data_IF_517408151242
#
_entry.id   IF_517408151242
#
_cell.length_a   1.000
_cell.length_b   1.000
_cell.length_c   1.000
_cell.angle_alpha   90.00
_cell.angle_beta   90.00
_cell.angle_gamma   90.00
#
_symmetry.space_group_name_H-M   'P 1'
#
loop_
_entity.id
_entity.type
_entity.pdbx_description
1 polymer ?
#
# COMPACT_ATOMS: atom_id res chain seq x y z
N UNK A 1 0.58 -5.60 4.98
CA UNK A 1 -0.67 -5.63 5.69
C UNK A 1 -1.34 -4.86 5.52
N UNK A 2 -0.90 -3.44 6.04
CA UNK A 2 -1.76 -2.00 5.15
C UNK A 2 -2.59 -1.85 4.14
N UNK A 3 -2.03 -2.65 3.03
CA UNK A 3 -2.81 -2.26 1.71
C UNK A 3 -3.97 -3.76 1.67
N UNK A 4 -4.20 -4.21 2.44
CA UNK A 4 -5.18 -5.44 2.62
C UNK A 4 -6.31 -4.56 3.49
N UNK A 5 -5.92 -3.87 4.47
CA UNK A 5 -7.09 -3.55 5.33
C UNK A 5 -7.34 -2.01 4.39
N UNK A 6 -6.90 -1.49 4.05
CA UNK A 6 -7.15 -0.43 2.85
C UNK A 6 -8.69 -0.43 2.17
N UNK A 7 -8.16 -1.82 1.29
CA UNK A 7 -9.43 -2.32 0.57
C UNK A 7 -10.27 -3.00 1.02
N UNK A 8 -10.03 -3.30 2.07
CA UNK A 8 -11.07 -4.44 2.77
C UNK A 8 -12.31 -3.13 3.78
N UNK A 9 -11.88 -1.76 3.93
CA UNK A 9 -12.25 -0.80 4.37
C UNK A 9 -13.27 -0.63 3.57
N UNK A 10 -12.69 -0.14 1.93
CA UNK A 10 -13.29 0.33 0.89
C UNK A 10 -13.99 -0.71 0.32
N UNK A 11 -14.18 -1.84 0.59
CA UNK A 11 -15.25 -2.96 0.39
C UNK A 11 -14.85 -3.25 -0.94
N UNK A 12 -13.52 -3.25 -1.53
CA UNK A 12 -12.90 -3.52 -2.42
C UNK A 12 -12.33 -4.32 -3.08
N UNK A 13 -13.06 -5.78 -3.53
CA UNK A 13 -12.73 -6.98 -3.83
C UNK A 13 -11.10 -6.98 -4.99
N UNK A 14 -10.59 -7.68 -4.03
CA UNK A 14 -9.67 -7.94 -4.93
C UNK A 14 -8.86 -9.61 -5.01
N UNK A 15 -7.96 -9.75 -6.03
CA UNK A 15 -7.11 -11.09 -5.92
C UNK A 15 -6.10 -10.56 -5.47
N UNK A 16 -5.50 -11.48 -4.02
CA UNK A 16 -4.23 -12.27 -3.41
C UNK A 16 -3.61 -12.41 -4.41
N UNK A 17 -2.17 -12.62 -4.74
CA UNK A 17 -1.47 -13.32 -5.50
C UNK A 17 -0.56 -13.55 -4.07
N UNK A 18 -0.05 -14.59 -3.55
CA UNK A 18 1.45 -14.41 -2.80
C UNK A 18 2.84 -14.33 -3.26
N UNK A 19 3.60 -14.16 -2.94
CA UNK A 19 4.86 -14.20 -3.62
C UNK A 19 5.82 -15.46 -2.78
N UNK A 20 6.55 -16.24 -3.21
CA UNK A 20 6.99 -17.17 -2.86
C UNK A 20 8.21 -16.79 -1.98
N UNK A 21 8.70 -17.37 -1.07
CA UNK A 21 10.12 -17.45 -0.47
C UNK A 21 10.98 -17.45 -1.48
N UNK A 22 11.91 -16.80 -1.48
CA UNK A 22 13.32 -17.20 -2.32
C UNK A 22 13.29 -16.04 -3.71
N UNK A 23 13.50 -16.41 -5.37
CA UNK A 23 13.34 -15.53 -5.95
C UNK A 23 12.26 -14.64 -6.29
N UNK A 24 12.23 -13.43 -6.75
CA UNK A 24 11.02 -12.40 -6.67
C UNK A 24 10.33 -13.46 -8.35
N UNK A 25 9.22 -13.08 -8.25
CA UNK A 25 8.09 -13.70 -9.37
C UNK A 25 8.51 -12.41 -10.92
N UNK A 26 8.63 -12.85 -11.87
CA UNK A 26 8.46 -12.29 -13.25
C UNK A 26 7.11 -11.21 -12.91
N UNK A 27 5.81 -11.41 -12.34
CA UNK A 27 5.28 -10.40 -11.77
C UNK A 27 5.55 -9.40 -11.35
N UNK A 28 6.14 -9.62 -9.91
CA UNK A 28 6.68 -9.00 -9.37
C UNK A 28 7.80 -7.84 -9.93
N UNK A 29 8.37 -8.08 -10.40
CA UNK A 29 10.07 -7.61 -11.13
C UNK A 29 9.86 -6.48 -12.17
N UNK A 30 8.45 -7.18 -12.89
CA UNK A 30 7.88 -6.35 -14.32
C UNK A 30 7.04 -5.28 -13.66
N UNK A 31 6.53 -5.12 -12.36
CA UNK A 31 5.28 -4.40 -12.16
C UNK A 31 6.16 -3.15 -11.13
N UNK A 32 7.08 -3.87 -10.16
CA UNK A 32 7.79 -2.72 -9.33
C UNK A 32 9.10 -2.84 -9.80
N UNK A 33 10.23 -2.57 -11.70
CA UNK A 33 11.66 -2.59 -11.41
C UNK A 33 12.41 -2.34 -10.79
N UNK A 34 12.20 -0.90 -10.00
CA UNK A 34 12.79 -0.39 -9.14
C UNK A 34 13.58 -0.96 -8.18
N UNK A 35 12.56 -1.39 -7.29
CA UNK A 35 12.75 -1.87 -6.03
C UNK A 35 12.47 -3.75 -5.74
N UNK A 36 11.52 -4.29 -6.39
CA UNK A 36 11.39 -5.06 -6.43
C UNK A 36 10.24 -5.98 -5.26
N UNK A 37 10.07 -4.89 -4.32
CA UNK A 37 9.44 -5.25 -2.81
C UNK A 37 8.23 -5.29 -3.56
N UNK A 38 7.43 -6.16 -2.81
CA UNK A 38 6.06 -5.97 -1.88
C UNK A 38 6.06 -4.80 -0.85
N UNK A 39 4.54 -4.74 -0.68
CA UNK A 39 3.52 -4.82 -1.51
C UNK A 39 3.52 -4.06 -3.32
N UNK A 40 2.58 -4.15 -3.79
CA UNK A 40 2.58 -3.93 -5.33
C UNK A 40 1.22 -3.92 -5.61
N UNK A 41 0.05 -2.98 -6.23
CA UNK A 41 -1.00 -2.95 -6.31
C UNK A 41 -1.26 -2.96 -7.36
N UNK A 42 -2.02 -3.53 -8.35
CA UNK A 42 -1.82 -3.80 -10.00
C UNK A 42 -3.71 -3.14 -10.03
N UNK A 43 -4.16 -1.70 -10.51
CA UNK A 43 -5.34 -1.55 -10.38
C UNK A 43 -5.54 -1.02 -12.03
N UNK A 44 -6.24 -1.86 -12.55
CA UNK A 44 -5.94 -1.66 -14.42
C UNK A 44 -4.80 -1.64 -15.29
N UNK A 45 -4.69 -2.44 -14.81
CA UNK A 45 -2.95 -3.28 -15.29
C UNK A 45 -2.01 -2.04 -15.13
N UNK A 46 -2.32 -1.02 -14.03
CA UNK A 46 -1.27 -0.09 -13.93
C UNK A 46 -0.58 -0.46 -12.17
N UNK A 47 0.48 -0.82 -12.07
CA UNK A 47 1.16 -1.12 -10.70
C UNK A 47 1.21 0.49 -10.15
N UNK A 48 1.03 -0.03 -8.70
CA UNK A 48 1.60 1.62 -7.57
C UNK A 48 2.44 0.61 -6.26
N UNK A 49 3.34 1.03 -6.57
CA UNK A 49 4.48 0.77 -5.29
C UNK A 49 4.22 1.47 -4.64
N UNK A 50 5.15 1.34 -2.84
CA UNK A 50 5.03 1.59 -1.89
C UNK A 50 3.56 1.26 -1.20
N UNK A 51 3.63 0.64 0.14
CA UNK A 51 2.73 0.92 1.11
C UNK A 51 1.75 2.18 1.03
N UNK A 52 2.43 2.94 1.47
CA UNK A 52 1.80 4.53 1.86
C UNK A 52 0.84 5.28 0.51
N UNK A 53 1.56 5.01 -0.70
CA UNK A 53 1.22 5.42 -1.72
C UNK A 53 0.38 4.80 -2.05
N UNK A 54 -0.16 2.95 -2.05
CA UNK A 54 -1.10 2.32 -2.45
C UNK A 54 -1.80 2.58 -1.56
N UNK A 55 -1.88 2.93 -0.20
CA UNK A 55 -3.50 3.23 0.78
C UNK A 55 -4.03 4.23 0.37
N UNK A 56 -2.79 5.87 -0.20
CA UNK A 56 -3.52 6.83 -0.42
C UNK A 56 -4.35 6.64 -1.17
N UNK A 57 -3.52 5.89 -3.07
CA UNK A 57 -4.52 6.11 -4.05
C UNK A 57 -5.74 5.42 -3.66
N UNK A 58 -5.93 4.33 -2.75
CA UNK A 58 -7.08 3.51 -2.71
C UNK A 58 -8.16 4.23 -1.86
N UNK A 59 -7.63 5.71 -0.91
CA UNK A 59 -8.31 6.66 -0.22
C UNK A 59 -8.78 7.35 -1.46
N UNK A 60 -8.21 7.77 -2.32
CA UNK A 60 -9.04 8.53 -3.45
C UNK A 60 -9.34 8.04 -4.48
N UNK A 61 -9.44 6.54 -5.01
CA UNK A 61 -9.75 5.82 -6.23
C UNK A 61 -11.37 5.83 -5.37
N UNK A 62 -11.33 5.06 -4.68
CA UNK A 62 -12.70 4.74 -3.77
C UNK A 62 -13.13 5.54 -2.62
N UNK A 63 -13.59 6.38 -3.50
CA UNK A 63 -14.35 7.49 -2.29
C UNK A 63 -15.95 7.83 -2.48
N UNK A 64 -16.24 6.50 -0.98
CA UNK A 64 -17.52 5.97 -0.51
C UNK A 64 -18.62 7.79 -0.28
N UNK A 65 -19.27 8.09 -0.62
CA UNK A 65 -20.12 9.05 -0.52
C UNK A 65 -20.12 9.68 1.01
N UNK A 66 -19.14 9.55 2.55
CA UNK A 66 -19.61 9.39 3.59
C UNK A 66 -18.34 8.86 4.00
N UNK A 67 -18.07 10.75 5.11
CA UNK A 67 -17.00 10.86 5.37
C UNK A 67 -16.10 9.96 6.68
N UNK A 68 -17.09 8.83 6.75
CA UNK A 68 -16.74 7.83 8.07
C UNK A 68 -16.14 6.68 7.14
N UNK A 69 -15.84 6.68 5.94
CA UNK A 69 -15.25 5.84 4.85
C UNK A 69 -13.81 6.40 4.70
N UNK A 70 -12.89 7.18 4.89
CA UNK A 70 -12.07 7.88 4.43
C UNK A 70 -11.14 7.12 5.28
N UNK A 71 -10.02 6.76 4.66
CA UNK A 71 -8.63 6.24 5.69
C UNK A 71 -7.83 7.56 5.67
N UNK A 72 -7.94 8.57 5.08
CA UNK A 72 -7.08 10.01 6.00
C UNK A 72 -7.63 10.26 6.48
N UNK A 73 -7.32 11.67 7.46
CA UNK A 73 -7.95 12.59 7.94
C UNK A 73 -7.96 13.54 6.66
N UNK A 74 -9.38 14.39 6.73
CA UNK A 74 -9.29 15.47 6.35
C UNK A 74 -8.74 16.69 6.01
N UNK A 75 -8.65 17.42 7.87
CA UNK A 75 -7.88 18.15 8.26
C UNK A 75 -6.18 17.92 7.92
N UNK A 76 -5.80 19.18 7.15
CA UNK A 76 -4.10 19.32 6.54
C UNK A 76 -3.37 18.81 7.57
N UNK A 77 -3.18 19.00 8.80
CA UNK A 77 -2.65 18.61 10.16
C UNK A 77 -2.25 17.44 10.18
N UNK A 78 -3.51 17.26 10.52
CA UNK A 78 -3.67 15.51 10.85
C UNK A 78 -3.57 14.61 9.60
N UNK A 79 -3.76 14.86 8.64
CA UNK A 79 -3.31 14.03 7.39
C UNK A 79 -2.02 14.23 7.06
N UNK A 80 -1.22 15.05 7.52
CA UNK A 80 0.57 15.54 7.35
C UNK A 80 1.16 14.43 8.82
N UNK A 81 0.71 14.69 9.66
CA UNK A 81 0.94 13.89 10.72
C UNK A 81 0.50 12.27 10.62
N UNK A 82 -0.10 12.23 10.31
CA UNK A 82 -0.56 10.38 9.83
C UNK A 82 0.25 10.01 9.13
N UNK A 83 0.70 11.03 7.64
CA UNK A 83 1.69 10.13 6.84
C UNK A 83 3.50 10.42 7.36
N UNK A 84 3.25 10.78 8.57
CA UNK A 84 4.79 11.02 8.77
C UNK A 84 4.90 10.17 9.81
N UNK A 85 3.85 9.60 10.53
CA UNK A 85 3.86 8.11 11.61
C UNK A 85 3.94 6.91 10.45
N UNK A 86 3.28 7.18 9.79
CA UNK A 86 3.05 6.09 8.75
C UNK A 86 4.93 5.78 7.95
N UNK A 87 4.92 6.83 7.39
CA UNK A 87 6.78 6.69 6.59
C UNK A 87 7.86 6.17 7.86
N UNK A 88 7.42 7.21 9.17
CA UNK A 88 8.14 6.71 10.36
C UNK A 88 8.66 4.97 10.39
N UNK A 89 7.43 4.46 10.43
CA UNK A 89 6.54 3.36 10.88
C UNK A 89 7.73 1.86 9.57
N UNK A 90 7.36 2.63 8.48
CA UNK A 90 8.02 1.88 7.07
C UNK A 90 9.37 1.66 7.26
N UNK A 91 10.22 2.86 7.50
CA UNK A 91 11.43 3.34 7.81
C UNK A 91 12.04 2.37 8.37
N UNK A 92 11.48 2.77 9.44
CA UNK A 92 12.03 1.64 11.20
C UNK A 92 11.83 0.49 11.26
N UNK A 93 10.68 0.08 10.84
CA UNK A 93 10.22 -1.51 11.42
C UNK A 93 10.39 -2.50 10.23
N UNK A 94 9.52 -1.99 9.06
CA UNK A 94 9.60 -2.57 7.60
C UNK A 94 11.28 -3.06 6.98
N UNK A 95 11.68 -2.05 6.66
CA UNK A 95 13.06 -2.58 6.44
C UNK A 95 13.96 -3.60 6.84
N UNK A 96 14.05 -3.27 8.21
CA UNK A 96 14.48 -4.15 9.04
C UNK A 96 13.90 -5.71 9.12
N UNK A 97 12.49 -5.75 8.23
CA UNK A 97 12.17 -7.33 7.83
C UNK A 97 12.31 -7.71 6.65
N UNK A 98 12.36 -6.76 5.65
CA UNK A 98 12.84 -7.68 4.18
C UNK A 98 14.32 -7.39 4.47
N UNK A 99 15.16 -6.79 4.95
CA UNK A 99 16.87 -7.31 4.84
C UNK A 99 17.17 -8.64 5.88
N UNK A 100 16.54 -9.24 6.43
CA UNK A 100 16.86 -10.17 7.42
C UNK A 100 16.17 -11.66 6.80
N UNK A 101 16.13 -11.91 5.32
CA UNK A 101 15.47 -13.22 4.83
C UNK A 101 16.52 -13.06 3.06
#
# INVERSE_FOLDING_TARGET
MGVQIALNLKNVAYEFVDEAAGAQSELLVRSNPVYKLIPVLIHNYRPICESIMIVEYINEVWVTGTESSSILPFDPYDCASARFWASYIDDKVALKFYSKH
#
